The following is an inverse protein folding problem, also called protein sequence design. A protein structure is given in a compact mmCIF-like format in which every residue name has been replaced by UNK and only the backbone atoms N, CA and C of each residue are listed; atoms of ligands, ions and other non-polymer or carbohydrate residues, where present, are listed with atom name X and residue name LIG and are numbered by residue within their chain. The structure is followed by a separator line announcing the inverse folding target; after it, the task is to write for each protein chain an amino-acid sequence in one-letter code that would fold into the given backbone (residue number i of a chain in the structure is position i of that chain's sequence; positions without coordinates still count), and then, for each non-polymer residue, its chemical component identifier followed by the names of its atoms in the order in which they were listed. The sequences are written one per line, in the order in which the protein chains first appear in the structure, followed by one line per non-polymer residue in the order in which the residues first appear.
data_IF_960100347885
#
_entry.id   IF_960100347885
#
_cell.length_a   1.000
_cell.length_b   1.000
_cell.length_c   1.000
_cell.angle_alpha   90.00
_cell.angle_beta   90.00
_cell.angle_gamma   90.00
#
_symmetry.space_group_name_H-M   'P 1'
#
loop_
_entity.id
_entity.type
_entity.pdbx_description
1 polymer ?
#
# COMPACT_ATOMS: atom_id res chain seq x y z
N UNK A 1 14.39 -2.80 9.18
CA UNK A 1 13.88 -3.49 9.28
C UNK A 1 12.19 -3.01 9.08
N UNK A 2 11.41 -2.93 8.08
CA UNK A 2 10.18 -2.31 7.83
C UNK A 2 9.26 -3.16 8.78
N UNK A 3 8.34 -2.28 9.65
CA UNK A 3 7.06 -2.88 10.09
C UNK A 3 6.03 -3.29 9.47
N UNK A 4 5.94 -2.45 8.44
CA UNK A 4 4.83 -3.27 7.48
C UNK A 4 5.47 -4.16 6.73
N UNK A 5 6.34 -4.80 6.08
CA UNK A 5 6.47 -5.95 5.56
C UNK A 5 6.57 -7.17 6.76
N UNK A 6 6.79 -6.70 7.84
CA UNK A 6 6.90 -8.13 9.37
C UNK A 6 5.19 -8.11 9.20
N UNK A 7 4.69 -7.18 9.01
CA UNK A 7 2.98 -6.99 9.14
C UNK A 7 2.71 -7.99 8.34
N UNK A 8 2.55 -7.68 7.01
CA UNK A 8 2.13 -8.93 6.08
C UNK A 8 2.57 -10.17 5.91
N UNK A 9 3.63 -10.02 6.43
CA UNK A 9 4.12 -11.33 6.61
C UNK A 9 3.63 -12.69 7.37
N UNK A 10 3.59 -12.05 8.84
CA UNK A 10 2.15 -12.32 9.45
C UNK A 10 1.15 -12.46 9.44
N UNK A 11 0.62 -11.57 8.74
CA UNK A 11 -0.88 -11.84 8.00
C UNK A 11 -1.00 -12.86 7.10
N UNK A 12 -0.32 -12.71 6.23
CA UNK A 12 -0.09 -13.77 5.05
C UNK A 12 -0.10 -15.37 5.42
N UNK A 13 1.14 -15.16 6.76
CA UNK A 13 1.32 -17.35 7.42
C UNK A 13 -0.24 -17.08 8.34
N UNK A 14 -0.42 -16.24 9.26
CA UNK A 14 -2.28 -16.37 9.93
C UNK A 14 -3.39 -16.79 8.67
N UNK A 15 -3.35 -16.00 8.27
CA UNK A 15 -4.79 -15.64 7.20
C UNK A 15 -4.73 -17.67 6.08
N UNK A 16 -3.40 -18.59 5.77
CA UNK A 16 -3.07 -18.75 5.09
C UNK A 16 -3.91 -19.48 3.79
N UNK A 17 -4.51 -20.48 3.28
CA UNK A 17 -4.89 -20.37 2.46
C UNK A 17 -6.49 -19.94 2.17
N UNK A 18 -6.78 -18.71 2.74
CA UNK A 18 -8.52 -18.43 2.28
C UNK A 18 -8.31 -17.87 1.18
N UNK A 19 -9.56 -18.15 0.90
CA UNK A 19 -10.25 -17.65 -0.72
C UNK A 19 -9.77 -16.34 -1.31
N UNK A 20 -9.86 -15.35 0.02
CA UNK A 20 -9.94 -14.11 -0.42
C UNK A 20 -8.03 -13.64 -0.71
N UNK A 21 -7.32 -14.57 -0.54
CA UNK A 21 -5.82 -14.28 -0.68
C UNK A 21 -5.61 -14.78 -2.01
N UNK A 22 -5.28 -14.39 -3.34
CA UNK A 22 -4.16 -14.86 -3.99
C UNK A 22 -3.62 -15.54 -4.35
N UNK A 23 -3.46 -16.35 -4.84
CA UNK A 23 -2.47 -17.73 -5.01
C UNK A 23 -0.96 -17.40 -5.68
N UNK A 24 -1.36 -16.74 -6.61
CA UNK A 24 -0.62 -15.96 -7.79
C UNK A 24 0.21 -14.80 -6.62
N UNK A 25 1.18 -14.76 -6.49
CA UNK A 25 2.30 -13.71 -5.57
C UNK A 25 2.43 -12.50 -6.13
N UNK A 26 2.52 -12.75 -7.75
CA UNK A 26 2.45 -11.57 -8.93
C UNK A 26 1.09 -10.75 -8.50
N UNK A 27 -0.07 -11.51 -8.55
CA UNK A 27 -1.45 -11.25 -8.21
C UNK A 27 -1.80 -10.42 -6.96
N UNK A 28 -1.35 -11.32 -6.16
CA UNK A 28 -1.38 -10.57 -4.47
C UNK A 28 -0.11 -9.23 -4.52
N UNK A 29 0.59 -8.81 -5.40
CA UNK A 29 1.86 -8.11 -5.16
C UNK A 29 0.66 -6.79 -6.42
N UNK A 30 0.39 -6.76 -7.22
CA UNK A 30 -0.62 -6.47 -7.81
C UNK A 30 -1.59 -5.73 -7.27
N UNK A 31 -2.47 -6.26 -6.63
CA UNK A 31 -3.27 -5.73 -5.89
C UNK A 31 -3.32 -5.07 -5.05
N UNK A 32 -2.15 -5.25 -3.91
CA UNK A 32 -1.97 -4.65 -3.12
C UNK A 32 -0.80 -3.36 -3.61
N UNK A 33 -0.24 -3.35 -4.22
CA UNK A 33 0.41 -1.69 -4.99
C UNK A 33 -1.26 -0.99 -5.29
N UNK A 34 -1.80 -1.51 -5.85
CA UNK A 34 -2.93 -0.84 -6.56
C UNK A 34 -3.43 -0.03 -5.08
N UNK A 35 -3.91 -0.87 -4.57
CA UNK A 35 -5.00 -0.52 -3.24
C UNK A 35 -4.10 1.02 -2.44
N UNK A 36 -3.05 0.40 -1.74
CA UNK A 36 -1.76 1.73 -1.23
C UNK A 36 -2.35 2.46 -2.47
N UNK A 37 -1.63 2.42 -3.89
CA UNK A 37 -1.92 3.62 -4.80
C UNK A 37 -2.57 4.43 -4.48
N UNK A 38 -3.83 3.78 -4.60
CA UNK A 38 -5.19 4.47 -4.40
C UNK A 38 -5.78 4.95 -3.04
N UNK A 39 -4.91 4.77 -1.89
CA UNK A 39 -5.08 5.33 -0.88
C UNK A 39 -4.54 6.13 -0.06
N UNK A 40 -3.43 6.44 -1.10
CA UNK A 40 -1.91 7.76 -0.81
C UNK A 40 -3.15 8.84 -2.37
N UNK A 41 -3.44 8.92 -3.39
CA UNK A 41 -3.84 9.63 -4.22
C UNK A 41 -5.22 9.81 -3.27
N UNK A 42 -5.93 9.13 -2.72
CA UNK A 42 -7.18 10.20 -1.55
C UNK A 42 -6.51 10.89 -0.51
N UNK A 43 -5.60 10.18 -0.20
CA UNK A 43 -4.72 10.77 1.21
C UNK A 43 -4.36 12.08 0.48
N UNK A 44 -3.99 12.15 -0.95
CA UNK A 44 -3.28 13.86 -1.09
C UNK A 44 -4.35 14.56 -1.95
N UNK A 45 -5.33 13.90 -1.95
CA UNK A 45 -6.92 14.99 -2.33
C UNK A 45 -7.38 15.76 -0.40
N UNK A 46 -7.61 14.70 0.30
CA UNK A 46 -7.51 15.26 1.63
C UNK A 46 -6.66 15.93 2.00
N UNK A 47 -5.48 16.07 1.71
CA UNK A 47 -4.36 16.74 2.67
C UNK A 47 -4.22 18.49 1.70
N UNK A 48 -4.42 18.12 0.34
CA UNK A 48 -4.67 19.21 -0.05
C UNK A 48 -5.45 20.13 0.52
N UNK A 49 -6.73 19.88 0.65
CA UNK A 49 -7.70 20.18 1.27
C UNK A 49 -7.75 20.81 2.73
N UNK A 50 -7.40 19.95 3.53
CA UNK A 50 -7.64 20.26 5.04
C UNK A 50 -6.15 20.91 5.49
N UNK A 51 -4.97 20.51 5.19
CA UNK A 51 -3.06 20.52 5.10
C UNK A 51 -2.67 20.44 4.56
N UNK A 52 -2.06 21.63 3.44
CA UNK A 52 -1.45 21.51 1.96
C UNK A 52 -0.37 21.23 2.41
N UNK A 53 0.20 21.82 3.89
CA UNK A 53 2.21 21.48 4.58
C UNK A 53 1.98 19.97 4.83
N UNK A 54 1.27 18.71 4.40
CA UNK A 54 1.16 17.32 4.43
C UNK A 54 1.11 16.72 3.16
N UNK A 55 0.97 17.57 1.92
CA UNK A 55 0.83 17.07 1.01
C UNK A 55 2.06 16.03 0.85
N UNK A 56 3.56 16.34 1.26
CA UNK A 56 4.64 15.70 1.28
C UNK A 56 4.84 14.39 1.54
N UNK A 57 3.51 13.87 2.15
CA UNK A 57 3.83 12.64 2.90
C UNK A 57 3.05 11.89 1.91
N UNK A 58 1.68 11.96 1.23
CA UNK A 58 1.25 10.77 0.39
C UNK A 58 2.20 11.11 -1.39
N UNK A 59 2.33 12.20 -1.21
CA UNK A 59 3.28 12.29 -2.92
C UNK A 59 4.52 11.27 -2.53
N UNK A 60 5.44 11.27 -0.93
CA UNK A 60 6.73 10.60 -1.07
C UNK A 60 6.14 9.20 -1.41
N UNK A 61 5.07 8.91 -0.85
CA UNK A 61 4.38 7.37 -0.71
C UNK A 61 3.91 6.65 -2.16
N UNK A 62 3.59 7.79 -3.30
CA UNK A 62 2.76 7.76 -4.58
C UNK A 62 4.23 7.28 -5.22
N UNK A 63 5.63 8.18 -5.12
CA UNK A 63 7.00 8.32 -5.41
C UNK A 63 7.30 6.57 -5.48
N UNK A 64 7.60 6.29 -4.20
CA UNK A 64 7.84 4.71 -3.72
C UNK A 64 7.03 3.75 -4.88
N UNK A 65 5.71 4.00 -4.90
CA UNK A 65 4.76 2.80 -4.82
C UNK A 65 5.25 2.56 -6.67
N UNK A 66 5.74 4.22 -7.19
CA UNK A 66 6.21 3.90 -8.77
C UNK A 66 6.91 3.77 -9.03
N UNK A 67 8.04 3.43 -8.33
CA UNK A 67 9.39 3.46 -8.54
C UNK A 67 9.93 2.25 -8.13
N UNK A 68 9.53 1.08 -7.44
CA UNK A 68 9.40 0.00 -6.87
C UNK A 68 8.72 -1.49 -7.93
N UNK A 69 9.37 -1.87 -9.11
CA UNK A 69 9.19 -2.99 -9.81
C UNK A 69 9.46 -4.07 -9.06
#
# INVERSE_FOLDING_TARGET
RYVGGAFLRSYLDTAGNTPFIPKDREELSIMLKAYLLERAVYELGHELINRPEWIIIPLRGIKYLMETN
#
